data_IF_223885030222
#
_entry.id   IF_223885030222
#
_cell.length_a   1.000
_cell.length_b   1.000
_cell.length_c   1.000
_cell.angle_alpha   90.00
_cell.angle_beta   90.00
_cell.angle_gamma   90.00
#
_symmetry.space_group_name_H-M   'P 1'
#
loop_
_entity.id
_entity.type
_entity.pdbx_description
1 polymer ?
#
# COMPACT_ATOMS: atom_id res chain seq x y z
N UNK A 1 -0.96 18.74 26.30
CA UNK A 1 -1.28 18.25 24.90
C UNK A 1 -0.92 18.18 23.77
N UNK A 2 0.04 19.44 23.93
CA UNK A 2 0.54 19.98 22.35
C UNK A 2 2.09 18.96 21.57
N UNK A 3 2.51 18.28 22.82
CA UNK A 3 3.54 17.41 22.53
C UNK A 3 3.25 16.04 21.72
N UNK A 4 1.91 15.60 21.87
CA UNK A 4 1.23 14.39 21.28
C UNK A 4 1.15 14.60 19.83
N UNK A 5 0.31 15.99 19.31
CA UNK A 5 0.08 16.23 17.88
C UNK A 5 1.62 16.85 17.19
N UNK A 6 2.76 16.81 17.80
CA UNK A 6 3.77 17.35 16.68
C UNK A 6 4.23 15.82 16.37
N UNK A 7 4.40 15.06 16.85
CA UNK A 7 5.06 13.57 17.22
C UNK A 7 4.48 12.42 15.56
N UNK A 8 3.30 13.24 14.86
CA UNK A 8 2.59 12.34 14.01
C UNK A 8 2.42 12.74 13.00
N UNK A 9 3.45 13.96 12.49
CA UNK A 9 3.99 14.87 11.06
C UNK A 9 3.85 14.12 10.37
N UNK A 10 3.36 14.01 8.91
CA UNK A 10 3.91 13.17 8.25
C UNK A 10 5.47 14.08 7.41
N UNK A 11 5.81 13.05 7.19
CA UNK A 11 7.70 13.80 6.33
C UNK A 11 7.79 14.05 4.98
N UNK A 12 7.69 15.43 5.02
CA UNK A 12 7.86 16.27 3.19
C UNK A 12 9.71 16.24 2.91
N UNK A 13 9.71 15.20 2.47
CA UNK A 13 11.22 14.78 1.79
C UNK A 13 11.31 16.14 0.35
N UNK A 14 12.30 16.23 0.62
CA UNK A 14 13.54 17.01 -0.36
C UNK A 14 13.06 16.07 -1.62
N UNK A 15 12.81 16.83 -3.02
CA UNK A 15 12.75 16.39 -4.15
C UNK A 15 13.94 14.60 -4.53
N UNK A 16 15.18 14.85 -3.98
CA UNK A 16 16.28 13.99 -4.23
C UNK A 16 15.59 12.64 -2.71
N UNK A 17 15.50 13.12 -1.49
CA UNK A 17 15.37 12.19 -0.40
C UNK A 17 13.84 11.29 -0.59
N UNK A 18 13.08 12.05 -1.47
CA UNK A 18 11.30 11.39 -2.22
C UNK A 18 12.27 9.94 -2.99
N UNK A 19 13.02 10.45 -4.29
CA UNK A 19 13.54 9.35 -5.14
C UNK A 19 14.10 8.13 -4.17
N UNK A 20 14.97 8.73 -3.43
CA UNK A 20 16.45 7.18 -2.59
C UNK A 20 15.25 6.43 -1.77
N UNK A 21 14.40 7.55 -1.00
CA UNK A 21 13.39 6.39 0.00
C UNK A 21 12.15 6.27 -0.93
N UNK A 22 12.06 6.38 -2.00
CA UNK A 22 10.74 5.27 -2.54
C UNK A 22 11.52 4.03 -3.29
N UNK A 23 12.77 4.16 -4.01
CA UNK A 23 13.68 3.29 -4.54
C UNK A 23 13.86 2.35 -3.37
N UNK A 24 14.19 2.47 -2.23
CA UNK A 24 14.50 1.42 -1.29
C UNK A 24 13.43 0.79 -0.87
N UNK A 25 11.96 1.75 -0.28
CA UNK A 25 10.85 1.03 -0.12
C UNK A 25 10.02 0.13 -1.58
N UNK A 26 11.00 0.17 -2.68
CA UNK A 26 10.73 -0.98 -3.98
C UNK A 26 11.02 -1.58 -3.91
N UNK A 27 12.58 -1.17 -3.28
CA UNK A 27 13.22 -2.40 -3.53
C UNK A 27 12.88 -3.17 -2.26
N UNK A 28 12.51 -3.26 -1.48
CA UNK A 28 11.99 -3.74 -0.14
C UNK A 28 10.59 -4.42 -0.47
N UNK A 29 10.05 -3.60 -1.11
CA UNK A 29 8.46 -4.34 -1.72
C UNK A 29 8.38 -5.16 -2.59
N UNK A 30 9.62 -5.58 -3.47
CA UNK A 30 10.02 -6.22 -4.79
C UNK A 30 10.52 -7.74 -4.18
N UNK A 31 11.40 -7.40 -3.01
CA UNK A 31 11.71 -8.32 -2.13
C UNK A 31 10.72 -9.27 -1.54
N UNK A 32 9.78 -8.75 -0.80
CA UNK A 32 8.64 -9.19 -0.30
C UNK A 32 8.02 -10.34 -1.28
N UNK A 33 7.60 -9.43 -2.12
CA UNK A 33 6.56 -10.31 -3.49
C UNK A 33 7.70 -11.72 -3.63
N UNK A 34 8.80 -11.40 -3.73
CA UNK A 34 9.67 -12.31 -4.41
C UNK A 34 9.52 -13.44 -3.20
N UNK A 35 10.12 -13.54 -1.84
CA UNK A 35 10.05 -14.40 -1.12
C UNK A 35 8.29 -15.13 -0.86
N UNK A 36 7.40 -14.29 -0.78
CA UNK A 36 6.08 -15.10 -0.49
C UNK A 36 5.94 -15.74 -2.03
N UNK A 37 6.15 -15.28 -2.74
CA UNK A 37 5.72 -16.45 -4.22
C UNK A 37 6.92 -17.26 -4.20
N UNK A 38 7.88 -17.32 -3.86
CA UNK A 38 9.11 -18.47 -3.55
C UNK A 38 8.64 -19.64 -2.58
N UNK A 39 7.76 -18.85 -1.54
CA UNK A 39 7.55 -20.04 -0.38
C UNK A 39 5.99 -20.67 -0.97
N UNK A 40 5.28 -19.92 -1.24
CA UNK A 40 3.56 -20.43 -1.46
C UNK A 40 3.10 -20.05 -2.69
N UNK A 41 3.65 -19.98 -4.09
CA UNK A 41 3.39 -19.48 -5.29
C UNK A 41 2.57 -17.93 -4.96
N UNK A 42 1.66 -17.94 -6.52
CA UNK A 42 0.59 -17.02 -6.75
C UNK A 42 -0.31 -17.24 -6.20
N UNK A 43 -0.66 -18.34 -4.80
CA UNK A 43 -1.52 -18.58 -4.00
C UNK A 43 -1.88 -17.56 -2.92
N UNK A 44 -0.36 -17.55 -2.31
CA UNK A 44 0.20 -16.72 -1.49
C UNK A 44 0.27 -15.35 -1.77
N UNK A 45 0.50 -14.82 -2.96
CA UNK A 45 0.36 -13.59 -3.16
C UNK A 45 -0.64 -13.30 -3.47
N UNK A 46 -1.72 -13.68 -3.32
CA UNK A 46 -3.61 -13.20 -3.37
C UNK A 46 -3.99 -13.21 -1.86
N UNK A 47 -3.15 -13.91 -1.26
CA UNK A 47 -3.90 -13.97 0.67
C UNK A 47 -2.84 -12.90 1.21
N UNK A 48 -1.67 -12.70 0.84
CA UNK A 48 -0.73 -11.91 2.18
C UNK A 48 -0.29 -10.52 1.14
N UNK A 49 -0.79 -10.34 -0.20
CA UNK A 49 -1.54 -8.87 -0.90
C UNK A 49 0.43 -8.45 -0.70
N UNK A 50 1.49 -8.97 -1.13
CA UNK A 50 2.49 -8.18 -0.44
C UNK A 50 2.94 -6.86 -1.38
N UNK A 51 2.50 -6.34 -2.18
CA UNK A 51 2.62 -5.37 -3.59
C UNK A 51 2.31 -4.32 -2.62
N UNK A 52 0.76 -4.60 -1.71
CA UNK A 52 0.26 -3.14 -0.99
C UNK A 52 0.84 -2.54 0.09
N UNK A 53 1.80 -3.58 0.57
CA UNK A 53 2.06 -3.54 2.40
C UNK A 53 3.08 -1.98 1.82
N UNK A 54 4.09 -1.69 1.23
CA UNK A 54 5.03 -0.87 1.56
C UNK A 54 4.21 0.09 1.01
N UNK A 55 3.26 0.19 -0.25
CA UNK A 55 2.74 1.32 -0.95
C UNK A 55 1.89 2.04 0.41
N UNK A 56 0.90 1.17 1.15
CA UNK A 56 0.57 1.89 2.34
C UNK A 56 1.73 2.62 3.27
N UNK A 57 2.87 1.77 3.79
CA UNK A 57 3.05 2.29 4.86
C UNK A 57 3.79 3.79 4.29
N UNK A 58 4.43 3.76 2.90
CA UNK A 58 5.25 4.90 2.22
C UNK A 58 4.22 6.11 2.28
N UNK A 59 2.98 5.63 1.56
CA UNK A 59 1.98 6.38 1.57
C UNK A 59 1.75 7.36 2.73
N UNK A 60 1.30 6.56 4.66
CA UNK A 60 1.20 7.05 5.77
C UNK A 60 2.17 7.73 6.23
N UNK A 61 3.21 7.40 6.23
CA UNK A 61 5.30 7.87 6.42
C UNK A 61 5.44 8.77 6.21
N UNK A 62 5.29 9.09 4.67
CA UNK A 62 6.43 9.68 4.11
C UNK A 62 5.34 10.62 2.80
N UNK A 63 3.22 10.46 2.48
CA UNK A 63 2.62 11.27 2.23
C UNK A 63 2.41 10.80 0.23
N UNK A 64 1.20 11.32 0.28
CA UNK A 64 0.82 10.55 -0.89
C UNK A 64 1.97 10.31 -2.00
N UNK A 65 3.22 11.15 -2.62
CA UNK A 65 3.69 11.18 -3.64
C UNK A 65 4.68 9.83 -3.25
N UNK A 66 5.44 9.60 -2.43
CA UNK A 66 6.01 8.29 -1.96
C UNK A 66 5.04 7.18 -1.97
N UNK A 67 4.17 7.49 -1.48
CA UNK A 67 2.99 6.16 -1.40
C UNK A 67 2.92 5.43 -3.01
N UNK A 68 2.33 7.02 -3.72
CA UNK A 68 2.03 6.74 -5.17
C UNK A 68 3.05 5.86 -6.11
N UNK A 69 4.16 6.58 -6.08
CA UNK A 69 5.67 6.23 -6.54
C UNK A 69 5.65 4.76 -6.31
N UNK A 70 5.90 4.23 -5.06
CA UNK A 70 5.81 3.07 -4.57
C UNK A 70 5.03 1.70 -5.46
N UNK A 71 3.42 2.02 -4.94
CA UNK A 71 2.52 1.72 -5.17
C UNK A 71 2.68 1.42 -6.71
N UNK A 72 3.13 2.26 -7.43
CA UNK A 72 3.17 2.26 -9.02
C UNK A 72 4.49 1.21 -9.71
N UNK A 73 5.87 1.56 -8.86
CA UNK A 73 6.87 1.09 -9.30
C UNK A 73 6.47 -0.50 -8.85
N UNK A 74 6.23 -0.79 -7.61
CA UNK A 74 6.37 -2.26 -7.20
C UNK A 74 5.90 -3.02 -8.44
N UNK A 75 4.86 -3.56 -8.79
CA UNK A 75 4.10 -4.23 -9.25
C UNK A 75 5.04 -4.30 -10.83
N UNK A 76 5.08 -2.99 -11.87
CA UNK A 76 6.01 -2.78 -12.66
C UNK A 76 7.51 -3.67 -12.57
N UNK A 77 8.33 -3.13 -11.66
CA UNK A 77 9.45 -4.17 -10.87
C UNK A 77 9.16 -5.39 -11.09
N UNK A 78 8.82 -5.60 -10.06
CA UNK A 78 7.84 -6.94 -9.74
C UNK A 78 8.04 -8.14 -10.99
N UNK A 79 6.96 -7.70 -11.90
CA UNK A 79 6.75 -8.04 -12.98
C UNK A 79 8.12 -8.00 -14.09
N UNK A 80 9.15 -7.53 -13.99
CA UNK A 80 10.49 -7.46 -14.96
C UNK A 80 11.55 -8.21 -14.61
N UNK A 81 11.14 -8.76 -13.46
CA UNK A 81 12.28 -9.40 -12.45
C UNK A 81 11.88 -10.80 -12.11
N UNK A 82 10.56 -11.03 -12.08
CA UNK A 82 10.22 -11.87 -11.33
C UNK A 82 8.87 -12.84 -12.14
N UNK A 83 8.30 -11.85 -13.50
CA UNK A 83 6.85 -12.33 -14.03
C UNK A 83 5.48 -11.98 -13.30
N UNK A 84 6.19 -11.86 -12.09
CA UNK A 84 4.92 -11.51 -11.20
C UNK A 84 4.59 -9.79 -11.13
N UNK A 85 2.94 -9.69 -11.03
CA UNK A 85 1.77 -10.71 -11.11
C UNK A 85 2.10 -10.60 -12.80
N UNK A 86 1.20 -11.87 -12.87
CA UNK A 86 0.89 -12.33 -14.53
C UNK A 86 0.46 -10.91 -15.39
N UNK A 87 0.77 -11.15 -16.97
CA UNK A 87 0.56 -10.01 -17.60
C UNK A 87 -0.56 -9.33 -17.71
N UNK A 88 -1.89 -10.07 -17.69
CA UNK A 88 -3.20 -10.17 -17.60
C UNK A 88 -3.59 -8.96 -16.68
N UNK A 89 -3.20 -9.10 -15.38
CA UNK A 89 -3.40 -9.01 -14.18
C UNK A 89 -2.61 -7.23 -13.65
N UNK A 90 -1.57 -7.43 -14.88
CA UNK A 90 -0.41 -6.21 -13.95
C UNK A 90 -1.37 -4.55 -14.29
N UNK A 91 -1.74 -4.17 -15.18
CA UNK A 91 -3.13 -2.82 -15.03
C UNK A 91 -3.42 -2.69 -13.90
N UNK A 92 -4.24 -3.55 -13.84
CA UNK A 92 -5.22 -3.99 -12.15
C UNK A 92 -4.60 -3.41 -10.97
N UNK A 93 -3.20 -4.21 -10.69
CA UNK A 93 -2.52 -4.15 -9.64
C UNK A 93 -1.90 -3.21 -9.26
N UNK A 94 -1.11 -2.71 -10.85
CA UNK A 94 -0.16 -1.48 -10.53
C UNK A 94 -1.40 -0.08 -10.23
N UNK A 95 -1.94 0.05 -11.00
CA UNK A 95 -3.08 1.23 -10.86
C UNK A 95 -4.29 0.80 -9.56
N UNK A 96 -4.46 -0.22 -8.36
CA UNK A 96 -4.53 -0.68 -7.46
C UNK A 96 -3.98 -0.03 -6.38
N UNK A 97 -2.25 -1.03 -6.22
CA UNK A 97 -1.42 -0.68 -5.36
C UNK A 97 -0.81 0.86 -5.71
N UNK A 98 -0.93 1.86 -6.46
CA UNK A 98 -0.83 3.03 -6.83
C UNK A 98 -1.39 4.24 -6.12
N UNK A 99 -3.24 3.98 -6.17
CA UNK A 99 -4.48 4.31 -5.93
C UNK A 99 -4.12 4.09 -4.12
N UNK A 100 -3.37 2.98 -3.65
CA UNK A 100 -3.71 2.70 -2.33
C UNK A 100 -2.42 3.58 -1.32
N UNK A 101 -1.45 3.61 -1.98
CA UNK A 101 -0.83 4.44 -1.86
C UNK A 101 -1.04 6.00 -1.51
N UNK A 102 -1.35 6.63 -2.53
CA UNK A 102 -1.67 7.89 -2.91
C UNK A 102 -2.86 7.74 -1.87
N UNK A 103 -4.20 7.31 -1.61
CA UNK A 103 -4.93 7.36 -0.63
C UNK A 103 -4.30 7.56 0.31
N UNK A 104 -3.91 6.46 1.05
CA UNK A 104 -2.82 6.49 2.37
C UNK A 104 -1.88 7.95 2.68
N UNK A 105 -1.39 8.29 1.59
CA UNK A 105 -1.05 9.94 1.98
C UNK A 105 -1.90 10.85 2.22
N UNK A 106 -3.13 10.51 1.41
CA UNK A 106 -3.44 11.85 1.26
C UNK A 106 -4.12 11.81 2.44
N UNK A 107 -4.77 10.92 3.13
CA UNK A 107 -5.61 10.49 4.16
C UNK A 107 -4.58 11.40 5.14
N UNK A 108 -3.39 10.55 5.48
CA UNK A 108 -1.82 10.61 6.22
C UNK A 108 -1.62 12.52 6.48
N UNK A 109 -1.73 12.84 5.21
CA UNK A 109 -1.29 14.76 5.04
C UNK A 109 -2.46 15.10 5.86
N UNK A 110 -3.53 14.97 5.26
CA UNK A 110 -4.98 15.79 5.35
C UNK A 110 -5.31 15.79 6.89
N UNK A 111 -4.32 14.55 7.81
CA UNK A 111 -4.63 14.08 9.37
C UNK A 111 -6.29 14.17 9.73
N UNK A 112 -7.40 13.61 8.93
CA UNK A 112 -8.64 13.75 9.52
C UNK A 112 -9.41 13.13 9.92
N UNK A 113 -7.91 12.39 10.39
CA UNK A 113 -8.35 11.44 12.11
C UNK A 113 -7.24 11.36 12.95
N UNK A 114 -6.68 11.74 13.10
CA UNK A 114 -5.37 12.22 13.93
C UNK A 114 -5.17 11.07 14.79
N UNK A 115 -4.93 9.73 13.79
CA UNK A 115 -4.16 8.20 14.08
C UNK A 115 -3.90 7.86 13.11
N UNK A 116 -3.00 7.33 13.19
CA UNK A 116 -2.49 6.18 12.25
C UNK A 116 -3.02 5.04 11.63
N UNK A 117 -3.72 4.19 12.82
CA UNK A 117 -4.22 3.28 12.53
C UNK A 117 -5.78 3.42 11.53
N UNK A 118 -6.60 4.56 12.40
CA UNK A 118 -7.61 4.73 11.61
C UNK A 118 -7.13 5.53 10.13
N UNK A 119 -6.29 6.13 9.99
CA UNK A 119 -5.89 6.58 8.38
C UNK A 119 -5.83 5.57 7.62
N UNK A 120 -4.99 4.25 7.84
CA UNK A 120 -4.61 3.21 7.51
C UNK A 120 -6.14 2.19 6.88
N UNK A 121 -6.77 2.19 8.21
CA UNK A 121 -7.83 1.47 8.01
C UNK A 121 -9.11 2.11 7.01
N UNK A 122 -8.94 3.36 6.89
CA UNK A 122 -10.09 4.26 5.65
C UNK A 122 -9.25 4.40 4.53
N UNK A 123 -7.59 4.41 4.96
CA UNK A 123 -7.07 4.43 2.91
C UNK A 123 -6.96 2.82 2.86
N UNK A 124 -7.12 1.60 3.25
CA UNK A 124 -7.34 0.13 2.77
C UNK A 124 -8.48 -0.10 2.40
N UNK A 125 -9.37 0.24 3.16
CA UNK A 125 -10.81 0.01 2.89
C UNK A 125 -11.21 0.40 2.11
N UNK A 126 -11.07 1.68 1.83
CA UNK A 126 -11.56 2.44 0.87
C UNK A 126 -11.37 2.53 -0.10
N UNK A 127 -10.28 1.76 -0.65
CA UNK A 127 -9.47 1.49 -1.50
C UNK A 127 -9.55 0.32 -2.16
N UNK A 128 -10.17 -0.73 -1.51
CA UNK A 128 -10.72 -1.99 -1.54
C UNK A 128 -12.31 -1.65 -1.74
N UNK A 129 -13.03 -1.00 -1.59
CA UNK A 129 -14.50 -1.31 -1.70
C UNK A 129 -14.78 0.20 -2.77
N UNK A 130 -13.69 1.12 -3.34
CA UNK A 130 -14.14 1.41 -4.63
C UNK A 130 -13.90 0.80 -5.68
N UNK A 131 -12.37 -0.39 -5.85
CA UNK A 131 -12.54 -1.13 -6.43
C UNK A 131 -12.87 -2.10 -6.72
N UNK A 132 -13.67 -2.88 -5.75
CA UNK A 132 -14.52 -4.32 -5.75
C UNK A 132 -15.79 -3.70 -6.36
N UNK A 133 -16.66 -1.99 -6.12
CA UNK A 133 -17.15 -1.43 -7.09
C UNK A 133 -17.18 -1.73 -8.58
N UNK A 134 -16.07 -1.19 -8.74
CA UNK A 134 -15.75 -0.73 -10.30
C UNK A 134 -15.70 -2.10 -10.89
N UNK A 135 -14.76 -2.92 -10.56
CA UNK A 135 -14.51 -4.88 -11.09
C UNK A 135 -16.26 -5.26 -11.02
N UNK A 136 -16.77 -4.97 -9.85
CA UNK A 136 -18.68 -5.64 -9.79
C UNK A 136 -19.16 -4.87 -10.84
N UNK A 137 -18.91 -4.10 -11.37
CA UNK A 137 -19.89 -2.98 -12.66
C UNK A 137 -19.11 -3.63 -14.10
N UNK A 138 -18.18 -4.01 -13.96
CA UNK A 138 -17.07 -4.21 -15.03
C UNK A 138 -17.80 -5.89 -15.15
N UNK A 139 -17.58 -6.49 -14.40
CA UNK A 139 -17.87 -8.05 -14.45
C UNK A 139 -19.10 -8.70 -14.12
N UNK A 140 -20.28 -7.36 -13.77
CA UNK A 140 -21.61 -7.86 -13.48
C UNK A 140 -21.56 -8.67 -12.52
N UNK A 141 -20.43 -8.91 -11.42
CA UNK A 141 -20.03 -10.06 -9.99
C UNK A 141 -19.90 -9.43 -8.97
N UNK A 142 -20.64 -8.94 -8.05
CA UNK A 142 -20.00 -8.55 -6.58
C UNK A 142 -19.16 -9.73 -6.16
N UNK A 143 -19.16 -10.32 -6.58
CA UNK A 143 -18.08 -11.51 -5.88
C UNK A 143 -17.15 -11.63 -6.59
N UNK A 144 -16.78 -11.05 -7.83
CA UNK A 144 -15.34 -10.90 -8.49
C UNK A 144 -15.04 -9.80 -7.92
N UNK A 145 -15.89 -8.67 -7.67
CA UNK A 145 -15.33 -7.61 -7.30
C UNK A 145 -14.81 -7.45 -5.91
N UNK A 146 -15.30 -8.43 -4.84
CA UNK A 146 -15.18 -8.29 -3.95
C UNK A 146 -13.71 -9.43 -3.64
N UNK A 147 -13.53 -9.81 -4.58
CA UNK A 147 -12.76 -11.57 -4.05
C UNK A 147 -11.53 -10.96 -3.78
N UNK A 148 -10.87 -9.76 -3.59
CA UNK A 148 -9.79 -9.48 -3.20
C UNK A 148 -9.79 -9.09 -1.10
N UNK A 149 -10.94 -8.57 -0.95
CA UNK A 149 -11.71 -8.50 0.25
C UNK A 149 -11.80 -9.77 0.95
N UNK A 150 -12.36 -10.74 0.38
CA UNK A 150 -12.41 -12.05 1.05
C UNK A 150 -11.43 -13.18 1.42
N UNK A 151 -10.78 -13.27 0.05
CA UNK A 151 -9.53 -13.97 0.09
C UNK A 151 -8.29 -13.20 0.39
N UNK A 152 -8.17 -12.04 0.20
CA UNK A 152 -6.57 -11.24 0.84
C UNK A 152 -7.10 -10.81 2.55
N UNK A 153 -8.02 -11.10 2.99
CA UNK A 153 -8.08 -10.37 4.51
C UNK A 153 -6.89 -10.59 5.46
N UNK A 154 -6.22 -11.51 4.90
CA UNK A 154 -5.00 -11.55 6.22
C UNK A 154 -4.15 -10.86 5.13
N UNK A 155 -3.79 -10.37 4.60
CA UNK A 155 -2.96 -9.04 3.90
C UNK A 155 -3.28 -7.93 4.09
N UNK A 156 -4.70 -7.76 4.44
CA UNK A 156 -5.52 -6.76 4.20
C UNK A 156 -4.96 -6.07 6.17
N UNK A 157 -5.26 -7.33 6.94
CA UNK A 157 -4.99 -7.09 8.50
C UNK A 157 -3.85 -6.47 8.47
N UNK A 158 -2.74 -7.47 7.94
CA UNK A 158 -1.48 -6.90 8.04
C UNK A 158 -1.04 -5.51 7.41
N UNK A 159 -1.71 -5.31 6.56
CA UNK A 159 -1.47 -3.78 5.80
C UNK A 159 -2.34 -2.56 7.11
N UNK A 160 -3.44 -3.05 8.24
CA UNK A 160 -3.63 -2.22 8.94
C UNK A 160 -2.99 -2.01 9.87
N UNK A 161 -2.34 -3.43 10.25
CA UNK A 161 -1.88 -3.36 11.58
C UNK A 161 -0.27 -3.46 11.73
N UNK A 162 0.48 -3.84 11.09
CA UNK A 162 1.64 -4.12 10.85
C UNK A 162 2.21 -2.95 10.07
N UNK A 163 1.51 -2.45 9.14
CA UNK A 163 1.64 -1.24 8.65
C UNK A 163 1.42 0.03 8.96
N UNK A 164 0.28 0.18 9.66
CA UNK A 164 0.35 1.23 10.71
C UNK A 164 1.46 1.57 11.80
N UNK A 165 1.37 0.68 12.40
CA UNK A 165 2.45 0.21 13.33
C UNK A 165 4.28 0.96 12.62
N UNK A 166 4.22 0.11 11.24
CA UNK A 166 5.53 0.74 10.81
C UNK A 166 5.67 2.31 10.64
N UNK A 167 4.89 2.80 9.85
CA UNK A 167 4.62 4.09 9.63
C UNK A 167 4.59 5.10 11.20
N UNK A 168 3.85 4.39 11.64
CA UNK A 168 4.03 5.30 12.80
C UNK A 168 5.73 5.64 13.41
N UNK A 169 6.64 4.79 13.48
CA UNK A 169 8.13 4.60 13.78
C UNK A 169 8.08 5.26 12.80
N UNK A 170 8.47 4.91 11.80
CA UNK A 170 9.51 5.94 10.56
C UNK A 170 8.70 7.62 10.66
N UNK A 171 7.66 8.09 10.95
CA UNK A 171 7.12 9.20 11.24
C UNK A 171 7.96 9.77 12.77
N UNK A 172 7.93 8.98 13.96
CA UNK A 172 8.66 9.26 15.09
C UNK A 172 10.43 9.23 14.16
N UNK A 173 10.87 8.22 13.77
CA UNK A 173 12.32 8.74 13.85
C UNK A 173 12.60 9.61 12.66
N UNK A 174 11.65 10.66 12.05
CA UNK A 174 12.22 11.24 11.09
C UNK A 174 11.63 13.03 12.31
N UNK A 175 11.46 13.09 13.10
CA UNK A 175 11.48 14.33 13.87
C UNK A 175 12.59 14.48 14.62
#
# INVERSE_FOLDING_TARGET
MTSQVEACRVRYFRNVELYVYSGLFVGLNVLAVYVVHALGGSAWGRIWLPMHFFAVVTGLAFGWRCGAIVGLATPLLSFGISGFPVAAGLPEIAFKTAALGFVAGLVAERRLIGNVLSEAVIAVIGVQVVFGLAVSAWTGSLAAGFADLWRGYPGIMIQIAAGSFLAMHLRRAGN
#
